data_IF_660967303222
#
_entry.id   IF_660967303222
#
_cell.length_a   1.000
_cell.length_b   1.000
_cell.length_c   1.000
_cell.angle_alpha   90.00
_cell.angle_beta   90.00
_cell.angle_gamma   90.00
#
_symmetry.space_group_name_H-M   'P 1'
#
loop_
_entity.id
_entity.type
_entity.pdbx_description
1 polymer ?
#
# COMPACT_ATOMS: atom_id res chain seq x y z
N UNK A 1 4.15 38.56 -9.47
CA UNK A 1 3.87 37.30 -9.43
C UNK A 1 2.67 36.50 -8.96
N UNK A 2 2.06 36.05 -9.37
CA UNK A 2 0.79 34.87 -8.29
C UNK A 2 1.26 33.30 -8.50
N UNK A 3 1.08 33.16 -6.70
CA UNK A 3 1.33 31.12 -6.90
C UNK A 3 -0.40 31.19 -5.71
N UNK A 4 0.05 30.01 -7.10
CA UNK A 4 -1.13 29.20 -6.29
C UNK A 4 -0.71 28.14 -5.05
N UNK A 5 -1.59 28.07 -3.92
CA UNK A 5 -0.92 27.45 -2.95
C UNK A 5 -1.67 26.30 -2.48
N UNK A 6 -3.03 26.48 -3.59
CA UNK A 6 -4.01 25.38 -3.01
C UNK A 6 -5.05 25.13 -3.84
N UNK A 7 -5.86 24.14 -3.97
CA UNK A 7 -6.81 24.40 -5.33
C UNK A 7 -8.26 25.45 -5.25
N UNK A 8 -8.72 25.55 -5.91
CA UNK A 8 -9.93 26.90 -5.68
C UNK A 8 -9.96 28.18 -6.46
N UNK A 9 -11.17 28.72 -6.48
CA UNK A 9 -11.34 29.97 -6.88
C UNK A 9 -10.57 30.90 -5.79
N UNK A 10 -9.86 32.05 -5.84
CA UNK A 10 -9.28 33.15 -5.32
C UNK A 10 -9.52 34.48 -6.24
N UNK A 11 -9.61 35.98 -5.32
CA UNK A 11 -10.16 36.80 -6.10
C UNK A 11 -8.88 37.82 -6.19
N UNK A 12 -8.40 37.61 -6.93
CA UNK A 12 -6.79 38.86 -6.59
C UNK A 12 -7.27 40.48 -6.57
N UNK A 13 -7.23 41.10 -5.79
CA UNK A 13 -7.69 42.51 -5.66
C UNK A 13 -6.38 43.51 -5.71
N UNK A 14 -6.35 45.07 -6.63
CA UNK A 14 -5.69 45.72 -6.30
C UNK A 14 -6.32 47.06 -6.26
N UNK A 15 -5.55 47.95 -4.94
CA UNK A 15 -6.33 49.05 -4.75
C UNK A 15 -5.27 49.78 -5.17
N UNK A 16 -5.88 51.23 -5.36
CA UNK A 16 -4.96 52.63 -4.71
C UNK A 16 -4.52 52.75 -3.38
N UNK A 17 -3.69 53.64 -3.03
CA UNK A 17 -2.94 53.68 -1.57
C UNK A 17 -4.36 54.44 -1.03
N UNK A 18 -4.59 55.64 -1.58
CA UNK A 18 -5.65 56.52 -1.16
C UNK A 18 -7.16 55.81 -1.14
N UNK A 19 -7.16 54.60 -1.31
CA UNK A 19 -8.60 53.62 -1.40
C UNK A 19 -9.30 54.02 -2.38
N UNK A 20 -9.27 55.33 -3.30
CA UNK A 20 -10.22 55.88 -4.35
C UNK A 20 -10.28 54.53 -5.25
N UNK A 21 -9.75 53.48 -5.60
CA UNK A 21 -9.86 52.78 -6.98
C UNK A 21 -9.58 51.52 -6.57
N UNK A 22 -10.25 50.67 -7.37
CA UNK A 22 -9.88 48.94 -6.59
C UNK A 22 -10.41 48.37 -8.00
N UNK A 23 -9.55 47.65 -8.39
CA UNK A 23 -9.96 46.03 -9.18
C UNK A 23 -9.73 45.16 -9.16
N UNK A 24 -10.45 43.77 -9.73
CA UNK A 24 -10.15 42.40 -9.12
C UNK A 24 -10.41 41.86 -10.43
N UNK A 25 -9.59 40.45 -10.35
CA UNK A 25 -9.88 39.27 -11.12
C UNK A 25 -9.93 37.67 -10.10
N UNK A 26 -10.58 37.10 -10.78
CA UNK A 26 -10.78 35.71 -9.96
C UNK A 26 -9.61 34.80 -11.09
N UNK A 27 -9.04 33.99 -10.18
CA UNK A 27 -8.06 33.10 -10.88
C UNK A 27 -8.69 31.68 -9.99
N UNK A 28 -8.47 30.66 -10.67
CA UNK A 28 -8.82 29.17 -10.79
C UNK A 28 -7.32 28.33 -10.21
N UNK A 29 -7.03 28.14 -9.19
CA UNK A 29 -5.82 26.93 -9.13
C UNK A 29 -6.05 25.69 -9.29
N UNK A 30 -6.06 25.07 -10.28
CA UNK A 30 -6.36 23.63 -10.31
C UNK A 30 -5.08 22.55 -10.28
N UNK A 31 -5.35 21.43 -10.15
CA UNK A 31 -3.85 20.44 -10.02
C UNK A 31 -4.32 19.51 -11.26
N UNK A 32 -3.12 19.64 -12.01
CA UNK A 32 -2.82 19.39 -13.20
C UNK A 32 -2.83 17.60 -13.50
N UNK A 33 -3.54 16.96 -13.85
CA UNK A 33 -3.40 15.47 -13.55
C UNK A 33 -3.12 14.82 -14.37
N UNK A 34 -2.53 13.60 -14.72
CA UNK A 34 -2.33 12.64 -16.09
C UNK A 34 -3.47 11.99 -15.83
N UNK A 35 -4.21 11.71 -16.82
CA UNK A 35 -5.22 10.50 -17.28
C UNK A 35 -4.91 9.85 -18.68
N UNK A 36 -5.42 8.59 -18.52
CA UNK A 36 -5.58 8.03 -19.57
C UNK A 36 -7.12 7.48 -20.44
N UNK A 37 -7.06 8.39 -21.62
CA UNK A 37 -8.43 7.96 -22.52
C UNK A 37 -8.22 6.72 -23.71
N UNK A 38 -9.13 5.80 -23.45
CA UNK A 38 -9.13 4.56 -24.21
C UNK A 38 -10.60 4.79 -25.67
N UNK A 39 -10.38 4.76 -26.57
CA UNK A 39 -11.62 4.38 -27.65
C UNK A 39 -11.89 3.02 -28.07
N UNK A 40 -12.44 2.14 -27.99
CA UNK A 40 -12.60 0.45 -28.03
C UNK A 40 -13.38 0.47 -29.07
N UNK A 41 -13.37 0.29 -30.28
CA UNK A 41 -14.69 -0.43 -31.39
C UNK A 41 -14.94 -1.19 -31.13
N UNK A 42 -16.41 -1.36 -31.02
CA UNK A 42 -17.63 -1.95 -30.68
C UNK A 42 -18.25 -2.72 -32.05
N UNK A 43 -18.51 -1.66 -32.99
CA UNK A 43 -19.42 -1.83 -34.10
C UNK A 43 -18.80 -0.98 -35.30
N UNK A 44 -19.25 -1.03 -36.25
CA UNK A 44 -18.78 0.14 -37.72
C UNK A 44 -17.88 0.39 -37.67
N UNK A 45 -18.04 1.78 -38.48
CA UNK A 45 -16.61 2.46 -38.76
C UNK A 45 -16.55 3.35 -37.93
N UNK A 46 -15.50 3.69 -37.01
CA UNK A 46 -15.13 4.43 -36.37
C UNK A 46 -14.14 5.28 -36.97
N UNK A 47 -13.80 6.75 -36.55
CA UNK A 47 -12.79 7.75 -37.00
C UNK A 47 -12.10 8.53 -35.84
N UNK A 48 -10.93 8.55 -35.69
CA UNK A 48 -10.09 9.60 -35.17
C UNK A 48 -9.43 10.31 -35.96
N UNK A 49 -9.81 12.08 -36.12
CA UNK A 49 -9.31 12.94 -36.75
C UNK A 49 -8.06 14.44 -36.16
N UNK A 50 -8.34 14.30 -34.71
CA UNK A 50 -7.63 15.24 -33.79
C UNK A 50 -8.02 14.78 -32.38
N UNK A 51 -7.42 14.98 -31.59
CA UNK A 51 -8.17 15.50 -29.85
C UNK A 51 -7.93 16.32 -29.43
N UNK A 52 -8.48 17.37 -29.13
CA UNK A 52 -8.13 18.50 -27.96
C UNK A 52 -7.86 18.17 -26.30
N UNK A 53 -7.17 18.41 -25.21
CA UNK A 53 -7.10 18.22 -24.49
C UNK A 53 -7.54 19.64 -23.48
N UNK A 54 -8.38 19.83 -22.75
CA UNK A 54 -8.28 21.20 -21.95
C UNK A 54 -7.55 21.00 -20.40
N UNK A 55 -6.65 22.45 -20.62
CA UNK A 55 -5.78 22.72 -19.94
C UNK A 55 -6.43 23.88 -19.34
N UNK A 56 -6.80 24.29 -17.71
CA UNK A 56 -7.71 25.27 -17.37
C UNK A 56 -9.11 25.57 -18.63
N UNK A 57 -8.98 26.62 -18.53
CA UNK A 57 -10.00 27.11 -19.82
C UNK A 57 -9.56 27.08 -20.92
N UNK A 58 -8.52 26.97 -21.13
CA UNK A 58 -8.26 26.29 -22.87
C UNK A 58 -8.26 25.42 -23.19
N UNK A 59 -7.92 24.91 -24.52
CA UNK A 59 -8.42 23.47 -25.36
C UNK A 59 -7.19 23.64 -26.18
N UNK A 60 -6.10 22.60 -25.63
CA UNK A 60 -5.10 22.68 -26.75
C UNK A 60 -4.81 21.05 -27.73
N UNK A 61 -5.19 21.57 -29.10
CA UNK A 61 -5.09 20.63 -29.84
C UNK A 61 -3.96 19.59 -30.18
N UNK A 62 -4.34 17.77 -30.55
CA UNK A 62 -3.02 17.04 -30.21
C UNK A 62 -4.02 16.41 -31.67
N UNK A 63 -2.96 16.33 -32.73
CA UNK A 63 -2.90 15.69 -34.14
C UNK A 63 -2.96 14.42 -33.57
N UNK A 64 -3.80 13.66 -34.33
CA UNK A 64 -3.99 12.29 -33.89
C UNK A 64 -2.99 11.60 -34.59
N UNK A 65 -2.26 12.11 -35.47
CA UNK A 65 -0.42 11.47 -35.92
C UNK A 65 0.46 11.32 -34.62
N UNK A 66 -0.07 12.16 -33.43
CA UNK A 66 0.96 12.60 -32.09
C UNK A 66 1.47 11.01 -31.54
N UNK A 67 2.78 10.87 -31.34
CA UNK A 67 3.39 9.66 -31.18
C UNK A 67 3.12 8.64 -29.67
N UNK A 68 2.48 9.98 -28.91
CA UNK A 68 1.61 9.52 -27.11
C UNK A 68 0.16 8.66 -28.18
N UNK A 69 -0.01 8.98 -29.37
CA UNK A 69 -1.39 7.85 -29.25
C UNK A 69 -0.73 6.89 -29.49
N UNK A 70 -1.49 5.58 -29.41
CA UNK A 70 -1.31 4.64 -29.88
C UNK A 70 -2.32 3.91 -30.33
N UNK A 71 -2.47 3.86 -31.37
CA UNK A 71 -3.41 2.53 -31.96
C UNK A 71 -3.08 1.22 -32.55
N UNK A 72 -4.54 0.42 -31.77
CA UNK A 72 -4.29 -1.32 -32.36
C UNK A 72 -5.22 -1.74 -33.24
N UNK A 73 -4.85 -2.18 -34.30
CA UNK A 73 -5.78 -2.21 -35.46
C UNK A 73 -6.65 -1.24 -36.14
N UNK A 74 -5.92 -0.16 -36.29
CA UNK A 74 -6.43 0.84 -36.88
C UNK A 74 -5.90 1.24 -38.04
N UNK A 75 -6.68 2.06 -39.24
CA UNK A 75 -5.88 2.48 -40.57
C UNK A 75 -5.09 3.48 -40.78
N UNK A 76 -4.80 4.15 -40.81
CA UNK A 76 -3.83 5.44 -40.98
C UNK A 76 -4.29 6.15 -42.30
N UNK A 77 -4.42 7.60 -42.86
CA UNK A 77 -4.35 7.85 -43.92
C UNK A 77 -3.64 8.98 -44.18
N UNK A 78 -3.40 9.68 -45.46
CA UNK A 78 -2.13 10.71 -45.41
C UNK A 78 -2.95 11.52 -45.25
N UNK A 79 -3.57 12.11 -44.82
CA UNK A 79 -4.52 13.45 -44.40
C UNK A 79 -4.87 13.63 -42.73
N UNK A 80 -3.95 12.98 -42.38
CA UNK A 80 -4.02 12.96 -40.77
C UNK A 80 -5.24 12.28 -40.06
N UNK A 81 -5.94 11.38 -40.68
CA UNK A 81 -7.79 11.09 -39.57
C UNK A 81 -6.99 8.84 -39.52
N UNK A 82 -7.17 8.53 -38.82
CA UNK A 82 -7.05 6.90 -38.83
C UNK A 82 -8.53 6.75 -38.41
N UNK A 83 -9.06 5.02 -38.47
CA UNK A 83 -10.37 4.08 -38.69
C UNK A 83 -9.93 3.03 -38.78
N UNK A 84 -10.98 2.83 -37.71
CA UNK A 84 -10.97 1.44 -37.95
C UNK A 84 -12.73 0.72 -37.92
N UNK A 85 -13.11 -0.54 -38.70
CA UNK A 85 -14.26 -1.15 -38.09
C UNK A 85 -14.01 -2.93 -37.31
N UNK A 86 -12.84 -2.95 -36.86
CA UNK A 86 -12.50 -3.86 -35.93
C UNK A 86 -12.99 -3.51 -34.79
N UNK A 87 -13.94 -5.02 -34.61
CA UNK A 87 -14.51 -5.22 -32.93
C UNK A 87 -12.87 -5.28 -31.90
N UNK A 88 -12.20 -3.82 -30.60
CA UNK A 88 -11.62 -4.41 -30.09
C UNK A 88 -10.41 -3.65 -30.11
N UNK A 89 -11.06 -2.80 -31.49
CA UNK A 89 -9.26 -2.22 -32.15
C UNK A 89 -9.46 -0.58 -30.87
N UNK A 90 -8.13 -0.79 -30.42
CA UNK A 90 -8.25 0.85 -29.25
C UNK A 90 -7.14 1.56 -30.21
N UNK A 91 -7.88 2.79 -30.08
CA UNK A 91 -6.90 4.00 -29.53
C UNK A 91 -6.82 4.60 -28.66
N UNK A 92 -5.54 5.08 -27.82
CA UNK A 92 -5.09 5.19 -26.33
C UNK A 92 -4.18 6.21 -26.37
N UNK A 93 -4.47 7.20 -25.59
CA UNK A 93 -3.59 8.40 -25.27
C UNK A 93 -3.63 8.71 -23.79
N UNK A 94 -2.11 8.80 -23.34
CA UNK A 94 -2.04 9.42 -22.18
C UNK A 94 -1.90 11.03 -21.78
N UNK A 95 -2.86 12.24 -21.03
CA UNK A 95 -2.71 13.37 -21.36
C UNK A 95 -2.69 13.90 -19.79
N UNK A 96 -2.28 14.78 -19.70
CA UNK A 96 -2.07 16.40 -18.07
C UNK A 96 -3.30 16.80 -18.92
N UNK A 97 -4.24 17.21 -18.23
CA UNK A 97 -5.93 18.22 -18.05
C UNK A 97 -6.84 18.09 -17.60
N UNK A 98 -7.67 18.53 -17.84
CA UNK A 98 -9.08 18.09 -16.86
C UNK A 98 -10.02 18.12 -17.81
N UNK A 99 -10.04 17.24 -18.88
CA UNK A 99 -10.70 17.52 -20.04
C UNK A 99 -10.29 16.77 -21.39
N UNK A 100 -10.91 16.53 -22.11
CA UNK A 100 -10.36 15.55 -23.51
C UNK A 100 -11.61 15.33 -25.11
N UNK A 101 -11.61 16.31 -25.83
CA UNK A 101 -12.51 15.80 -26.96
C UNK A 101 -12.13 15.23 -27.88
N UNK A 102 -12.91 14.44 -28.73
CA UNK A 102 -12.75 13.51 -29.78
C UNK A 102 -13.22 14.04 -31.25
N UNK A 103 -12.22 14.63 -31.70
CA UNK A 103 -13.18 15.28 -33.51
C UNK A 103 -12.86 13.64 -34.33
N UNK A 104 -13.61 13.70 -34.97
CA UNK A 104 -13.75 12.43 -36.02
C UNK A 104 -14.87 12.83 -37.26
N UNK A 105 -14.65 11.85 -38.17
CA UNK A 105 -16.02 11.69 -39.10
C UNK A 105 -17.26 11.12 -38.57
N UNK A 106 -18.25 11.29 -39.25
CA UNK A 106 -19.32 10.86 -39.02
C UNK A 106 -19.99 10.68 -40.40
N UNK A 107 -20.38 9.10 -40.59
CA UNK A 107 -21.00 8.21 -41.83
C UNK A 107 -22.30 7.16 -41.61
N UNK A 108 -23.07 7.37 -43.13
CA UNK A 108 -23.87 6.92 -42.80
C UNK A 108 -24.04 4.54 -42.37
N UNK A 109 -22.95 4.59 -42.38
CA UNK A 109 -22.57 3.20 -42.22
C UNK A 109 -21.05 4.18 -40.42
N UNK A 110 -21.24 4.77 -40.05
CA UNK A 110 -20.25 5.09 -38.78
C UNK A 110 -20.84 4.40 -37.51
N UNK A 111 -20.19 3.57 -36.81
CA UNK A 111 -20.56 2.81 -36.24
C UNK A 111 -20.59 3.49 -34.33
N UNK A 112 -20.48 2.53 -33.43
CA UNK A 112 -20.08 2.49 -31.94
C UNK A 112 -18.57 2.05 -31.27
N UNK A 113 -18.28 3.40 -30.83
CA UNK A 113 -16.84 2.86 -29.37
C UNK A 113 -17.56 2.87 -28.23
N UNK A 114 -16.74 2.07 -27.25
CA UNK A 114 -16.86 2.49 -25.60
C UNK A 114 -15.80 3.53 -25.38
N UNK A 115 -15.65 4.43 -24.78
CA UNK A 115 -15.04 5.17 -23.89
C UNK A 115 -14.98 4.86 -22.42
N UNK A 116 -13.35 4.96 -22.90
CA UNK A 116 -12.76 4.67 -21.12
C UNK A 116 -11.76 5.87 -20.81
N UNK A 117 -11.95 6.19 -19.40
CA UNK A 117 -10.77 7.37 -18.80
C UNK A 117 -11.03 6.30 -17.56
N UNK A 118 -9.20 6.43 -17.39
CA UNK A 118 -8.69 5.57 -16.39
C UNK A 118 -8.94 4.46 -16.11
N UNK A 119 -9.17 3.49 -17.50
CA UNK A 119 -9.90 2.07 -17.90
C UNK A 119 -10.78 2.35 -17.11
N UNK A 120 -12.05 3.06 -16.29
CA UNK A 120 -13.46 3.21 -16.06
C UNK A 120 -14.04 3.66 -17.17
N UNK A 121 -15.65 3.03 -17.89
CA UNK A 121 -16.02 2.85 -18.82
C UNK A 121 -16.64 4.54 -18.45
N UNK A 122 -16.18 5.18 -19.74
CA UNK A 122 -17.24 6.43 -19.59
C UNK A 122 -18.49 6.87 -20.55
N UNK A 123 -18.54 6.64 -21.49
CA UNK A 123 -19.88 6.93 -22.40
C UNK A 123 -19.64 6.13 -23.61
N UNK A 124 -20.39 6.24 -24.49
CA UNK A 124 -20.27 5.23 -25.88
C UNK A 124 -19.84 6.58 -27.17
N UNK A 125 -19.14 6.41 -27.63
CA UNK A 125 -19.21 7.43 -28.73
C UNK A 125 -19.85 6.91 -30.10
N UNK A 126 -20.50 7.78 -30.89
CA UNK A 126 -21.20 7.78 -32.07
C UNK A 126 -20.60 8.03 -33.48
N UNK A 127 -20.54 7.44 -34.30
CA UNK A 127 -19.99 7.80 -35.72
C UNK A 127 -20.99 8.13 -36.81
N UNK A 128 -22.22 7.59 -36.63
CA UNK A 128 -23.78 7.18 -36.94
C UNK A 128 -23.43 8.72 -37.76
N UNK A 129 -24.22 9.00 -39.35
CA UNK A 129 -24.60 10.74 -39.30
C UNK A 129 -23.91 10.95 -41.03
N UNK A 130 -23.48 12.16 -41.02
CA UNK A 130 -22.62 12.47 -42.36
C UNK A 130 -22.27 13.99 -41.87
N UNK A 131 -21.20 13.44 -41.38
CA UNK A 131 -20.28 14.98 -41.01
C UNK A 131 -19.32 14.81 -40.97
N UNK A 132 -18.30 15.68 -41.64
CA UNK A 132 -16.83 15.46 -41.08
C UNK A 132 -16.09 16.85 -40.27
N UNK A 133 -15.08 16.15 -39.51
CA UNK A 133 -14.15 16.66 -38.64
C UNK A 133 -15.38 17.29 -37.74
N UNK A 134 -15.77 16.43 -37.04
CA UNK A 134 -17.27 17.36 -35.59
C UNK A 134 -16.89 16.39 -34.61
N UNK A 135 -17.33 17.26 -33.53
CA UNK A 135 -16.82 16.49 -31.81
C UNK A 135 -17.69 15.44 -32.32
N UNK A 136 -17.30 14.40 -31.77
CA UNK A 136 -17.89 12.81 -31.16
C UNK A 136 -18.71 12.93 -29.75
N UNK A 137 -17.05 13.51 -28.96
CA UNK A 137 -17.31 13.07 -27.54
C UNK A 137 -16.59 14.65 -26.90
N UNK A 138 -17.27 15.19 -25.70
CA UNK A 138 -16.57 15.65 -24.97
C UNK A 138 -16.83 15.32 -23.54
N UNK A 139 -15.29 15.64 -22.81
CA UNK A 139 -15.15 14.81 -21.20
C UNK A 139 -14.59 16.37 -20.50
N UNK A 140 -15.22 16.46 -19.56
CA UNK A 140 -14.67 17.76 -18.94
C UNK A 140 -14.85 17.20 -17.48
N UNK A 141 -14.11 18.31 -16.40
CA UNK A 141 -14.23 18.06 -15.06
C UNK A 141 -13.63 17.60 -14.67
N UNK A 142 -12.73 16.29 -14.88
CA UNK A 142 -12.01 15.53 -14.62
C UNK A 142 -11.23 16.21 -13.39
N UNK A 143 -11.18 15.54 -12.23
CA UNK A 143 -10.59 15.56 -11.12
C UNK A 143 -9.98 14.36 -11.08
N UNK A 144 -8.58 14.74 -11.00
CA UNK A 144 -7.79 13.18 -10.49
C UNK A 144 -8.08 12.72 -11.34
N UNK A 145 -6.49 12.28 -11.96
CA UNK A 145 -6.44 11.07 -12.04
C UNK A 145 -4.65 11.02 -11.12
N UNK A 146 -5.05 10.02 -9.97
CA UNK A 146 -3.75 10.28 -8.86
C UNK A 146 -2.69 9.94 -9.73
N UNK A 147 -1.58 10.95 -9.91
CA UNK A 147 -0.12 10.38 -10.44
C UNK A 147 0.04 9.38 -9.79
N UNK A 148 0.37 7.92 -10.49
CA UNK A 148 0.62 6.62 -10.04
C UNK A 148 1.88 7.21 -8.74
N UNK A 149 1.68 7.39 -7.33
CA UNK A 149 3.21 7.61 -6.80
C UNK A 149 3.48 6.22 -6.50
N UNK A 150 4.84 6.24 -6.91
CA UNK A 150 5.63 4.45 -7.16
C UNK A 150 6.20 4.49 -5.75
N UNK A 151 5.73 3.65 -5.00
CA UNK A 151 7.05 3.14 -3.43
C UNK A 151 7.87 3.60 -4.00
N UNK A 152 8.92 4.39 -3.26
CA UNK A 152 10.29 4.35 -3.50
C UNK A 152 11.20 3.62 -1.94
N UNK A 153 10.20 3.00 -1.10
CA UNK A 153 10.73 2.19 -0.31
C UNK A 153 9.77 2.32 0.90
N UNK A 154 10.41 1.57 2.07
CA UNK A 154 9.78 1.34 3.01
C UNK A 154 11.02 0.78 3.91
N UNK A 155 10.31 1.80 5.20
CA UNK A 155 11.03 1.75 7.03
C UNK A 155 10.01 1.02 7.94
N UNK A 156 10.99 0.10 8.92
CA UNK A 156 10.57 -0.73 9.74
C UNK A 156 11.02 -0.49 11.09
N UNK A 157 9.88 -0.42 11.53
CA UNK A 157 10.17 0.34 13.66
C UNK A 157 9.72 -0.33 14.27
N UNK A 158 9.77 -0.83 15.43
CA UNK A 158 9.46 -1.17 16.58
C UNK A 158 10.45 -2.67 16.74
N UNK A 159 11.28 -2.79 16.17
CA UNK A 159 12.04 -4.33 16.41
C UNK A 159 12.78 -4.27 17.86
N UNK A 160 12.39 -5.36 18.69
CA UNK A 160 12.89 -5.67 19.97
C UNK A 160 13.81 -5.07 20.07
N UNK A 161 14.82 -4.51 21.01
CA UNK A 161 16.17 -4.24 21.50
C UNK A 161 17.03 -5.08 22.27
N UNK A 162 16.20 -6.37 22.75
CA UNK A 162 16.36 -7.16 23.77
C UNK A 162 15.66 -8.64 23.45
N UNK A 163 16.39 -9.92 23.77
CA UNK A 163 15.30 -11.03 23.65
C UNK A 163 14.24 -11.18 23.87
N UNK A 164 13.09 -11.48 23.23
CA UNK A 164 12.39 -11.66 23.33
C UNK A 164 11.68 -13.77 24.17
N UNK A 165 10.85 -13.91 24.76
CA UNK A 165 10.49 -14.91 26.10
C UNK A 165 9.40 -15.69 25.14
N UNK A 166 9.11 -16.77 25.34
CA UNK A 166 8.64 -17.46 24.36
C UNK A 166 6.89 -16.89 25.03
N UNK A 167 6.24 -16.52 24.02
CA UNK A 167 4.18 -16.32 23.81
C UNK A 167 4.29 -14.36 24.09
N UNK A 168 5.75 -13.84 24.18
CA UNK A 168 5.56 -13.14 24.30
C UNK A 168 5.28 -12.07 22.64
N UNK A 169 4.68 -11.21 22.44
CA UNK A 169 4.65 -10.46 20.90
C UNK A 169 4.73 -9.05 21.15
N UNK A 170 5.73 -8.58 20.07
CA UNK A 170 5.52 -7.33 19.63
C UNK A 170 5.03 -7.07 18.48
N UNK A 171 5.00 -5.67 18.32
CA UNK A 171 4.22 -4.98 17.00
C UNK A 171 5.25 -4.10 15.80
N UNK A 172 5.66 -4.52 14.82
CA UNK A 172 6.32 -4.04 14.00
C UNK A 172 5.25 -2.94 13.22
N UNK A 173 5.92 -1.76 12.73
CA UNK A 173 5.29 -0.83 11.61
C UNK A 173 5.91 -0.69 10.34
N UNK A 174 5.76 -1.07 9.61
CA UNK A 174 6.13 -0.57 8.13
C UNK A 174 5.75 0.35 7.49
N UNK A 175 6.82 1.63 7.67
CA UNK A 175 6.23 3.05 7.13
C UNK A 175 7.05 2.87 5.61
N UNK A 176 6.26 2.95 4.65
CA UNK A 176 5.94 3.06 3.11
C UNK A 176 6.12 4.27 2.82
N UNK A 177 6.84 4.68 1.80
CA UNK A 177 7.61 6.01 1.62
C UNK A 177 7.02 6.14 -0.36
N UNK A 178 6.78 7.25 -0.53
CA UNK A 178 6.70 8.59 -0.03
C UNK A 178 5.02 7.90 0.74
N UNK A 179 4.35 8.34 1.99
CA UNK A 179 3.41 8.56 2.93
C UNK A 179 2.33 8.43 1.56
N UNK A 180 2.28 9.27 0.79
CA UNK A 180 1.19 9.26 -0.62
C UNK A 180 1.08 8.43 -1.34
N UNK A 181 2.12 7.21 -1.25
CA UNK A 181 1.94 6.25 -2.35
C UNK A 181 1.11 5.66 -2.55
N UNK A 182 0.57 5.36 -3.85
CA UNK A 182 -0.74 4.80 -4.40
C UNK A 182 -1.46 3.67 -4.03
N UNK A 183 0.14 2.92 -3.86
CA UNK A 183 -0.25 1.09 -3.20
C UNK A 183 0.46 1.02 -2.49
N UNK A 184 0.50 1.66 -0.37
CA UNK A 184 1.01 1.30 0.13
C UNK A 184 1.22 0.13 0.87
N UNK A 185 0.53 -1.32 0.14
CA UNK A 185 0.05 -2.57 0.54
C UNK A 185 1.42 -3.22 0.62
N UNK A 186 1.37 -3.85 2.29
CA UNK A 186 2.83 -4.85 2.32
C UNK A 186 2.25 -5.89 2.60
N UNK A 187 3.58 -7.28 1.99
CA UNK A 187 3.02 -8.74 2.82
C UNK A 187 4.61 -8.64 3.63
N UNK A 188 4.26 -10.33 5.01
CA UNK A 188 5.12 -10.11 5.77
C UNK A 188 5.64 -11.79 5.46
N UNK A 189 6.75 -11.56 6.18
CA UNK A 189 7.33 -13.46 6.52
C UNK A 189 7.83 -13.26 7.12
N UNK A 190 7.97 -14.90 7.65
CA UNK A 190 9.53 -15.07 8.63
C UNK A 190 10.25 -16.47 8.28
N UNK A 191 11.32 -15.91 8.56
CA UNK A 191 12.38 -17.34 7.67
C UNK A 191 12.58 -18.12 9.13
N UNK A 192 11.64 -18.05 10.08
CA UNK A 192 11.48 -19.32 10.92
C UNK A 192 10.28 -19.55 11.91
N UNK A 193 9.48 -19.60 11.43
CA UNK A 193 8.22 -19.67 11.94
C UNK A 193 7.68 -20.76 13.30
N UNK A 194 9.12 -21.84 13.47
CA UNK A 194 9.01 -22.15 14.64
C UNK A 194 9.28 -21.65 16.10
N UNK A 195 10.27 -20.53 15.60
CA UNK A 195 10.84 -19.16 16.66
C UNK A 195 9.94 -18.40 16.72
N UNK A 196 9.80 -17.52 15.39
CA UNK A 196 9.05 -16.80 15.32
C UNK A 196 7.66 -16.74 14.04
N UNK A 197 6.14 -16.45 14.63
CA UNK A 197 5.51 -15.95 13.52
C UNK A 197 4.66 -14.18 13.28
N UNK A 198 4.74 -14.41 12.17
CA UNK A 198 3.96 -12.80 11.81
C UNK A 198 2.69 -12.66 11.67
N UNK A 199 1.98 -11.87 11.63
CA UNK A 199 0.35 -11.75 11.09
C UNK A 199 0.35 -10.01 10.96
N UNK A 200 0.40 -9.95 10.37
CA UNK A 200 0.11 -7.95 9.92
C UNK A 200 0.99 -7.60 11.00
N UNK A 201 2.17 -7.39 11.07
CA UNK A 201 3.39 -6.57 11.58
C UNK A 201 2.73 -6.91 12.78
N UNK A 202 1.98 -7.62 13.33
CA UNK A 202 2.11 -8.75 14.93
C UNK A 202 3.22 -9.92 15.03
N UNK A 203 4.37 -9.75 15.49
CA UNK A 203 5.45 -10.85 15.43
C UNK A 203 5.02 -11.31 16.97
N UNK A 204 4.62 -12.82 17.09
CA UNK A 204 4.97 -13.57 18.34
C UNK A 204 5.94 -14.64 18.37
N UNK A 205 6.42 -14.75 19.37
CA UNK A 205 7.67 -15.42 19.75
C UNK A 205 7.03 -17.17 20.16
N UNK A 206 7.20 -17.63 19.32
CA UNK A 206 6.73 -19.24 19.27
C UNK A 206 7.91 -20.43 20.11
N UNK A 207 9.03 -19.96 19.78
CA UNK A 207 10.38 -21.16 20.75
C UNK A 207 11.67 -20.30 20.62
N UNK A 208 12.94 -20.80 21.06
CA UNK A 208 14.03 -20.55 21.32
C UNK A 208 14.53 -21.14 20.26
N UNK A 209 15.42 -19.85 19.85
CA UNK A 209 16.15 -19.42 18.68
C UNK A 209 15.89 -18.19 17.66
N UNK A 210 17.09 -18.04 16.78
CA UNK A 210 16.93 -16.68 16.05
C UNK A 210 16.02 -16.99 14.66
N UNK A 211 14.69 -16.00 14.40
CA UNK A 211 14.41 -15.56 13.24
C UNK A 211 14.41 -14.33 12.40
N UNK A 212 14.32 -14.14 11.74
CA UNK A 212 14.07 -12.78 10.94
C UNK A 212 12.86 -12.70 10.28
N UNK A 213 12.27 -11.46 10.31
CA UNK A 213 11.23 -10.92 10.08
C UNK A 213 10.97 -10.28 8.97
N UNK A 214 10.64 -10.13 7.80
CA UNK A 214 10.80 -9.23 6.52
C UNK A 214 9.54 -8.70 6.20
N UNK A 215 9.43 -7.62 5.61
CA UNK A 215 8.26 -6.92 5.18
C UNK A 215 8.60 -6.39 3.77
N UNK A 216 7.72 -6.63 3.06
CA UNK A 216 7.96 -6.18 1.42
C UNK A 216 6.96 -5.66 1.04
N UNK A 217 6.91 -4.44 0.44
CA UNK A 217 6.17 -3.62 -0.21
C UNK A 217 5.41 -4.59 -1.49
N UNK A 218 3.95 -4.43 -1.76
CA UNK A 218 3.21 -5.02 -2.94
C UNK A 218 3.89 -4.28 -4.23
N UNK A 219 3.68 -3.12 -4.00
CA UNK A 219 4.32 -2.28 -5.18
C UNK A 219 5.89 -1.83 -4.99
N UNK A 220 6.69 -2.01 -6.29
CA UNK A 220 8.20 -1.79 -6.48
C UNK A 220 9.18 -3.02 -5.58
N UNK A 221 8.28 -3.67 -4.90
CA UNK A 221 9.04 -4.85 -4.28
C UNK A 221 10.16 -4.51 -2.83
N UNK A 222 9.98 -3.50 -2.52
CA UNK A 222 10.89 -2.85 -1.09
C UNK A 222 10.62 -3.78 -0.31
N UNK A 223 12.41 -4.17 0.77
CA UNK A 223 11.86 -4.62 1.69
C UNK A 223 12.41 -4.08 2.77
N UNK A 224 12.32 -4.60 4.20
CA UNK A 224 13.11 -3.89 5.47
C UNK A 224 12.87 -5.28 6.42
N UNK A 225 13.82 -5.64 7.03
CA UNK A 225 13.82 -6.91 7.82
C UNK A 225 14.28 -6.02 9.64
N UNK A 226 13.80 -7.50 10.45
CA UNK A 226 14.03 -7.26 12.03
C UNK A 226 14.22 -8.79 12.22
N UNK A 227 15.44 -8.53 12.80
CA UNK A 227 16.09 -9.47 13.60
C UNK A 227 15.16 -9.74 15.09
N UNK A 228 14.93 -11.13 15.16
CA UNK A 228 13.96 -11.72 16.54
C UNK A 228 15.22 -13.02 17.09
N UNK A 229 15.30 -12.93 18.10
CA UNK A 229 15.87 -13.55 19.27
C UNK A 229 15.13 -14.07 20.20
N UNK A 230 14.59 -15.09 20.90
CA UNK A 230 13.61 -15.86 21.59
C UNK A 230 14.73 -16.61 22.66
N UNK A 231 15.00 -15.98 23.95
CA UNK A 231 16.16 -16.95 24.64
C UNK A 231 15.11 -17.43 26.00
N UNK A 232 15.52 -18.34 26.38
CA UNK A 232 15.10 -19.08 27.95
C UNK A 232 15.48 -18.21 28.76
N UNK A 233 13.88 -17.87 29.66
CA UNK A 233 14.47 -17.45 31.09
C UNK A 233 15.36 -18.31 32.00
N UNK A 234 16.04 -17.60 32.84
CA UNK A 234 16.80 -18.72 33.67
C UNK A 234 16.81 -18.52 35.01
N UNK A 235 16.30 -19.69 35.68
CA UNK A 235 16.13 -19.67 37.10
C UNK A 235 17.30 -18.77 37.65
N UNK A 236 17.28 -17.99 38.83
CA UNK A 236 17.87 -17.12 39.68
C UNK A 236 17.66 -17.81 41.33
N UNK A 237 17.08 -18.38 41.38
CA UNK A 237 16.76 -18.73 42.78
C UNK A 237 15.67 -20.13 43.07
N UNK A 238 16.33 -21.37 43.63
CA UNK A 238 15.31 -22.29 44.26
C UNK A 238 15.09 -22.03 45.77
N UNK A 239 14.42 -22.64 46.50
CA UNK A 239 14.11 -22.37 47.66
C UNK A 239 13.33 -23.69 47.98
N UNK A 240 13.45 -24.30 49.45
CA UNK A 240 12.88 -25.40 49.96
C UNK A 240 11.80 -24.54 50.80
N UNK A 241 10.89 -25.27 50.48
CA UNK A 241 9.31 -24.65 51.68
C UNK A 241 8.78 -26.03 52.23
N UNK A 242 7.85 -25.23 53.36
CA UNK A 242 7.56 -26.78 54.18
C UNK A 242 8.63 -27.90 55.21
N UNK A 243 9.89 -27.34 55.28
CA UNK A 243 10.48 -27.89 55.94
C UNK A 243 9.82 -27.86 57.50
N UNK A 244 10.35 -29.11 58.09
CA UNK A 244 9.61 -29.16 59.70
C UNK A 244 10.86 -28.60 60.37
N UNK A 245 10.02 -27.70 61.53
CA UNK A 245 10.62 -26.71 62.02
C UNK A 245 11.58 -27.34 63.15
N UNK A 246 12.09 -28.28 63.54
CA UNK A 246 12.79 -28.67 64.26
C UNK A 246 13.51 -30.42 64.19
N UNK A 247 12.42 -31.30 64.00
CA UNK A 247 12.49 -32.85 64.35
C UNK A 247 11.58 -33.41 63.28
N UNK A 248 12.22 -34.13 62.86
CA UNK A 248 11.14 -35.38 62.22
C UNK A 248 11.21 -36.83 62.74
N UNK A 249 10.21 -37.67 63.52
CA UNK A 249 10.26 -38.69 63.95
C UNK A 249 10.73 -39.85 63.27
N UNK A 250 11.60 -41.06 64.18
CA UNK A 250 12.10 -41.97 63.54
C UNK A 250 11.08 -42.86 62.48
N UNK A 251 11.11 -42.61 61.89
CA UNK A 251 10.04 -43.86 60.40
C UNK A 251 9.02 -43.01 60.06
N UNK A 252 8.80 -42.00 60.26
CA UNK A 252 7.65 -40.53 59.61
C UNK A 252 8.41 -40.26 58.61
N UNK A 253 7.59 -39.26 57.49
CA UNK A 253 7.69 -39.01 56.20
C UNK A 253 7.39 -37.54 56.34
N UNK A 254 8.08 -36.98 55.23
CA UNK A 254 7.66 -35.51 55.67
C UNK A 254 8.13 -34.82 53.89
N UNK A 255 6.83 -34.15 52.88
CA UNK A 255 6.67 -33.92 51.68
C UNK A 255 7.40 -32.24 52.27
N UNK A 256 8.85 -32.22 51.55
CA UNK A 256 9.03 -30.88 51.52
C UNK A 256 8.81 -30.28 49.49
N UNK A 257 8.50 -29.20 49.72
CA UNK A 257 7.78 -28.55 48.52
C UNK A 257 9.39 -27.67 47.89
N UNK A 258 9.35 -27.34 46.13
CA UNK A 258 10.66 -26.50 45.85
C UNK A 258 9.73 -25.45 45.33
N UNK A 259 10.43 -23.90 45.05
CA UNK A 259 9.58 -22.82 44.71
C UNK A 259 11.21 -22.78 44.00
N UNK A 260 11.01 -22.25 42.36
CA UNK A 260 12.32 -21.96 41.48
C UNK A 260 11.41 -20.61 41.22
N UNK A 261 12.57 -19.39 41.15
CA UNK A 261 11.97 -18.09 40.90
C UNK A 261 12.96 -17.69 39.75
N UNK A 262 12.21 -17.29 38.96
CA UNK A 262 11.01 -16.22 38.56
C UNK A 262 10.28 -17.54 38.41
N UNK A 263 8.96 -17.50 38.54
CA UNK A 263 7.69 -18.51 38.57
C UNK A 263 7.64 -18.66 36.84
N UNK A 264 8.28 -17.92 35.60
CA UNK A 264 8.08 -18.40 34.67
C UNK A 264 9.41 -19.13 33.85
N UNK A 265 10.67 -19.22 34.70
CA UNK A 265 11.54 -19.52 34.10
C UNK A 265 11.76 -21.37 33.45
N UNK A 266 12.30 -20.88 32.22
CA UNK A 266 11.97 -21.93 31.22
C UNK A 266 12.44 -23.66 31.28
N UNK A 267 13.45 -23.51 32.67
CA UNK A 267 13.58 -24.85 32.96
C UNK A 267 13.57 -24.56 34.43
N UNK A 268 13.03 -25.52 35.12
CA UNK A 268 12.69 -25.82 36.64
C UNK A 268 12.81 -26.96 37.13
N UNK A 269 13.30 -27.49 36.67
CA UNK A 269 14.18 -29.15 36.82
C UNK A 269 14.66 -28.58 38.22
N UNK A 270 14.28 -29.44 39.36
CA UNK A 270 15.06 -29.99 40.52
C UNK A 270 15.92 -31.18 40.89
N UNK A 271 16.58 -31.28 41.50
CA UNK A 271 17.19 -32.33 41.72
C UNK A 271 17.66 -32.51 43.49
N UNK A 272 17.14 -33.66 44.14
CA UNK A 272 16.95 -33.90 45.38
C UNK A 272 18.43 -34.71 45.93
N UNK A 273 19.09 -34.32 47.18
CA UNK A 273 19.96 -35.37 48.00
C UNK A 273 20.10 -35.08 49.11
N UNK A 274 20.81 -36.34 49.73
CA UNK A 274 20.48 -36.50 51.23
C UNK A 274 22.53 -36.45 51.55
N UNK A 275 23.01 -35.22 52.25
CA UNK A 275 24.37 -35.27 52.96
C UNK A 275 24.73 -36.92 53.67
N UNK A 276 23.95 -37.02 54.16
CA UNK A 276 23.57 -38.30 55.12
C UNK A 276 22.33 -39.36 54.98
N UNK A 277 22.29 -40.34 53.97
CA UNK A 277 21.35 -41.06 53.99
C UNK A 277 21.04 -42.12 55.01
N UNK A 278 22.10 -42.13 56.17
CA UNK A 278 22.42 -43.04 57.54
C UNK A 278 21.12 -42.24 58.05
N UNK A 279 20.75 -41.17 57.99
CA UNK A 279 20.24 -40.42 58.64
C UNK A 279 18.78 -40.26 58.37
N UNK A 280 18.93 -39.72 57.21
CA UNK A 280 17.48 -39.18 56.09
C UNK A 280 17.83 -39.60 55.01
N UNK A 281 16.89 -40.02 54.05
CA UNK A 281 17.07 -40.25 52.49
C UNK A 281 15.86 -39.13 51.95
N UNK A 282 15.66 -38.80 50.59
CA UNK A 282 15.01 -37.96 50.07
C UNK A 282 14.72 -38.55 48.91
N UNK A 283 13.56 -38.62 48.35
CA UNK A 283 13.35 -39.68 46.71
C UNK A 283 13.23 -37.90 45.39
N UNK A 284 12.96 -38.03 44.50
CA UNK A 284 12.77 -37.83 43.15
C UNK A 284 11.71 -36.34 43.44
N UNK A 285 10.99 -36.79 44.16
CA UNK A 285 9.91 -35.87 44.35
C UNK A 285 9.83 -34.72 45.68
N UNK A 286 11.16 -34.78 46.70
CA UNK A 286 11.10 -34.24 47.47
C UNK A 286 10.39 -34.71 48.93
N UNK A 287 9.85 -35.94 48.90
CA UNK A 287 9.33 -36.95 50.17
C UNK A 287 10.77 -37.03 51.33
N UNK A 288 11.01 -37.00 52.46
CA UNK A 288 12.15 -37.26 53.03
C UNK A 288 11.80 -38.38 54.40
#
# INVERSE_FOLDING_TARGET
MVTGVAEGTATIAVSTNDGGFTASSNISVIQITSHTFELEVISGWNYVNRLQIQNGDTWVEINDTDPGISYTNWIAHSGGWHESQTAGATAEYTFTGTGIRLYGNKASWGGTGNVYIDGAFNQVANFGGNASDVLILEITGLTGGEPDVPVTGVDLTGCPSADMTIGQAVTLTANVLPVNATNPSVTWSSSNTAVATVSYGTVTAVGIGAATITVTTVDGGYTATCAITVAPIHPTSVSITNCPSANLALGATHDLNEAVLPANATNKTVSWSSSNTSVATVNTSGLV
#
